data_IF_846085255573
#
_entry.id   IF_846085255573
#
_cell.length_a   1.000
_cell.length_b   1.000
_cell.length_c   1.000
_cell.angle_alpha   90.00
_cell.angle_beta   90.00
_cell.angle_gamma   90.00
#
_symmetry.space_group_name_H-M   'P 1'
#
loop_
_entity.id
_entity.type
_entity.pdbx_description
1 polymer ?
#
# COMPACT_ATOMS: atom_id res chain seq x y z
N UNK A 1 5.24 16.85 -5.25
CA UNK A 1 6.77 17.05 -5.26
C UNK A 1 7.11 15.92 -6.46
N UNK A 2 8.42 16.97 -6.96
CA UNK A 2 9.31 16.02 -8.37
C UNK A 2 10.86 16.15 -7.51
N UNK A 3 11.07 15.10 -7.70
CA UNK A 3 12.91 14.54 -7.82
C UNK A 3 12.96 14.22 -8.86
N UNK A 4 14.24 15.06 -8.82
CA UNK A 4 14.95 14.89 -10.43
C UNK A 4 16.37 13.60 -10.21
N UNK A 5 15.76 12.86 -10.96
CA UNK A 5 17.02 11.53 -11.33
C UNK A 5 17.87 11.51 -12.19
N UNK A 6 18.16 10.80 -12.72
CA UNK A 6 19.34 10.62 -14.11
C UNK A 6 18.92 11.85 -14.68
N UNK A 7 20.09 12.45 -15.25
CA UNK A 7 19.47 13.63 -16.68
C UNK A 7 18.25 13.09 -17.37
N UNK A 8 17.54 13.86 -17.54
CA UNK A 8 16.46 13.98 -18.46
C UNK A 8 15.11 12.91 -17.85
N UNK A 9 15.29 12.52 -16.40
CA UNK A 9 14.37 11.83 -15.68
C UNK A 9 13.79 12.60 -14.27
N UNK A 10 12.15 12.79 -14.31
CA UNK A 10 11.67 13.35 -13.19
C UNK A 10 10.97 12.33 -12.52
N UNK A 11 10.98 12.28 -11.10
CA UNK A 11 9.91 11.14 -10.36
C UNK A 11 9.13 11.96 -9.70
N UNK A 12 7.89 10.98 -9.11
CA UNK A 12 6.89 11.48 -8.28
C UNK A 12 6.86 10.85 -7.23
N UNK A 13 7.07 11.32 -5.85
CA UNK A 13 6.69 10.20 -4.17
C UNK A 13 5.58 9.91 -4.45
N UNK A 14 4.94 8.82 -4.49
CA UNK A 14 4.08 8.06 -3.43
C UNK A 14 4.19 8.25 -2.39
N UNK A 15 3.53 8.85 -1.69
CA UNK A 15 3.70 8.33 0.14
C UNK A 15 2.19 8.53 0.75
N UNK A 16 1.94 6.99 1.64
CA UNK A 16 0.56 7.05 2.36
C UNK A 16 0.39 6.71 3.74
N UNK A 17 -0.37 6.63 4.54
CA UNK A 17 -0.78 5.63 5.60
C UNK A 17 -2.00 5.34 5.64
N UNK A 18 -1.93 3.72 5.04
CA UNK A 18 -3.32 3.38 5.20
C UNK A 18 -3.83 2.77 6.96
N UNK A 19 -4.45 3.77 7.41
CA UNK A 19 -5.06 3.25 8.70
C UNK A 19 -6.35 2.29 8.44
N UNK A 20 -6.26 1.03 9.38
CA UNK A 20 -7.20 0.05 9.60
C UNK A 20 -7.95 0.64 10.89
N UNK A 21 -9.01 0.82 11.22
CA UNK A 21 -10.01 1.28 12.21
C UNK A 21 -10.59 0.27 13.17
N UNK A 22 -10.76 -1.47 12.42
CA UNK A 22 -11.23 -2.43 12.88
C UNK A 22 -12.71 -2.25 12.17
N UNK A 23 -12.95 -1.38 11.56
CA UNK A 23 -14.27 -1.52 10.32
C UNK A 23 -13.90 -1.18 9.11
N UNK A 24 -12.61 -1.17 9.03
CA UNK A 24 -12.12 -1.10 7.39
C UNK A 24 -10.46 -0.14 7.20
N UNK A 25 -10.42 0.25 6.12
CA UNK A 25 -8.99 0.99 5.54
C UNK A 25 -9.15 2.33 5.22
N UNK A 26 -8.77 3.58 5.56
CA UNK A 26 -8.76 4.81 4.75
C UNK A 26 -7.34 5.15 4.52
N UNK A 27 -7.27 6.13 3.95
CA UNK A 27 -6.14 6.94 3.61
C UNK A 27 -6.12 7.98 5.20
N UNK A 28 -4.71 7.99 5.49
CA UNK A 28 -4.85 8.83 6.72
C UNK A 28 -4.74 10.13 6.48
N UNK A 29 -5.28 11.08 7.16
CA UNK A 29 -5.63 12.52 6.61
C UNK A 29 -6.02 13.34 7.89
N UNK A 30 -4.55 13.58 8.42
CA UNK A 30 -5.11 14.61 9.79
C UNK A 30 -3.80 15.35 9.86
N UNK A 31 -3.74 16.16 10.94
CA UNK A 31 -2.28 17.59 10.68
C UNK A 31 -1.35 17.00 11.11
N UNK A 32 -0.52 15.31 11.32
CA UNK A 32 0.30 15.35 11.17
C UNK A 32 0.46 14.37 10.17
N UNK A 33 -0.29 13.96 9.34
CA UNK A 33 -0.42 12.95 7.92
C UNK A 33 -0.88 13.37 7.07
N UNK A 34 -0.21 13.94 5.59
CA UNK A 34 -0.47 14.19 4.29
C UNK A 34 -0.14 13.10 3.39
N UNK A 35 -0.92 12.73 2.86
CA UNK A 35 -0.49 12.09 1.54
C UNK A 35 0.25 12.44 0.19
N UNK A 36 1.18 11.95 -0.31
CA UNK A 36 1.70 12.06 -1.65
C UNK A 36 1.21 11.52 -3.14
N UNK A 37 0.65 11.35 -4.11
CA UNK A 37 0.68 10.75 -4.75
C UNK A 37 -0.66 10.03 -4.95
N UNK A 38 -0.66 9.67 -3.70
CA UNK A 38 -2.10 8.66 -3.34
C UNK A 38 -3.11 9.72 -3.15
N UNK A 39 -4.46 9.08 -3.23
CA UNK A 39 -5.46 10.35 -3.71
C UNK A 39 -6.54 9.05 -3.40
N UNK A 40 -7.10 7.93 -3.60
CA UNK A 40 -7.99 7.11 -2.96
C UNK A 40 -7.44 5.74 -2.63
N UNK A 41 -8.71 5.10 -1.58
CA UNK A 41 -8.34 3.57 -1.12
C UNK A 41 -9.43 3.35 -1.29
N UNK A 42 -9.77 1.65 -2.13
CA UNK A 42 -11.00 0.60 -2.81
C UNK A 42 -10.59 -0.02 -1.83
N UNK A 43 -11.66 -1.05 -1.05
CA UNK A 43 -11.35 -2.06 -0.26
C UNK A 43 -11.76 -3.15 -1.06
N UNK A 44 -11.33 -4.61 -1.62
CA UNK A 44 -11.84 -5.48 -2.11
C UNK A 44 -11.76 -6.68 -1.34
N UNK A 45 -12.63 -7.72 -1.78
CA UNK A 45 -12.71 -8.81 -1.31
C UNK A 45 -11.53 -9.64 -0.90
N UNK A 46 -10.03 -9.50 -1.95
CA UNK A 46 -8.88 -10.00 -1.95
C UNK A 46 -7.44 -9.14 -1.93
N UNK A 47 -8.21 -7.97 -1.62
CA UNK A 47 -6.73 -6.88 -1.90
C UNK A 47 -7.46 -5.37 -1.68
N UNK A 48 -6.42 -4.57 -0.78
CA UNK A 48 -6.91 -2.76 -1.17
C UNK A 48 -6.04 -2.49 -2.31
N UNK A 49 -7.14 -1.85 -3.19
CA UNK A 49 -6.47 -0.85 -4.43
C UNK A 49 -6.49 0.80 -4.01
N UNK A 50 -5.08 0.63 -4.41
CA UNK A 50 -5.11 2.14 -3.58
C UNK A 50 -5.11 3.36 -5.44
N UNK A 51 -5.53 4.74 -5.52
CA UNK A 51 -4.81 5.23 -6.68
C UNK A 51 -4.41 6.24 -6.27
N UNK A 52 -3.30 6.17 -7.59
CA UNK A 52 -2.33 7.28 -7.64
C UNK A 52 -2.03 7.84 -9.24
N UNK A 53 -2.43 9.02 -9.51
CA UNK A 53 -3.54 9.11 -10.93
C UNK A 53 -1.62 10.14 -10.75
N UNK A 54 -0.21 9.79 -10.83
CA UNK A 54 0.71 10.76 -10.70
C UNK A 54 1.44 11.32 -12.23
N UNK A 55 0.19 10.60 -13.48
CA UNK A 55 0.56 10.83 -14.98
C UNK A 55 2.08 9.98 -15.05
N UNK A 56 2.49 8.50 -14.35
CA UNK A 56 3.53 7.98 -14.26
C UNK A 56 3.56 7.06 -15.39
N UNK A 57 5.04 7.31 -16.28
CA UNK A 57 4.92 6.49 -17.26
C UNK A 57 5.94 5.52 -16.98
N UNK A 58 6.27 5.18 -15.94
CA UNK A 58 7.18 3.94 -15.10
C UNK A 58 7.28 3.83 -13.58
N UNK A 59 7.17 2.68 -13.09
CA UNK A 59 7.81 2.24 -11.90
C UNK A 59 9.11 2.18 -11.75
N UNK A 60 9.60 2.67 -10.62
CA UNK A 60 10.43 3.28 -9.77
C UNK A 60 10.48 2.05 -8.69
N UNK A 61 10.20 1.90 -7.70
CA UNK A 61 9.91 1.62 -7.06
C UNK A 61 8.73 2.15 -6.17
N UNK A 62 8.44 0.87 -5.01
CA UNK A 62 7.28 1.00 -4.19
C UNK A 62 7.32 0.10 -3.60
N UNK A 63 7.37 0.57 -1.73
CA UNK A 63 7.03 -0.81 -0.82
C UNK A 63 5.94 -0.18 0.09
N UNK A 64 5.75 -0.99 0.90
CA UNK A 64 4.87 -1.03 2.20
C UNK A 64 4.88 -1.72 3.22
N UNK A 65 5.00 -1.49 4.32
CA UNK A 65 5.50 -1.82 5.39
C UNK A 65 4.27 -1.55 6.33
N UNK A 66 3.93 -2.88 7.08
CA UNK A 66 3.02 -3.23 7.92
C UNK A 66 3.63 -2.36 8.87
N UNK A 67 2.71 -1.60 10.13
CA UNK A 67 3.52 -1.05 11.41
C UNK A 67 3.51 -2.14 12.60
N UNK A 68 4.01 -2.14 13.72
CA UNK A 68 4.26 -3.50 14.76
C UNK A 68 3.03 -3.73 15.10
N UNK A 69 1.86 -2.69 15.23
CA UNK A 69 0.22 -3.52 15.58
C UNK A 69 -0.17 -4.44 14.50
N UNK A 70 0.01 -4.01 13.29
CA UNK A 70 0.27 -5.37 12.36
C UNK A 70 0.92 -6.74 11.66
N UNK A 71 2.21 -6.42 11.99
CA UNK A 71 3.36 -7.52 12.45
C UNK A 71 3.43 -7.78 13.33
N UNK A 72 2.87 -7.50 14.84
CA UNK A 72 2.40 -8.58 15.82
C UNK A 72 1.17 -9.45 15.97
N UNK A 73 0.54 -9.41 14.59
CA UNK A 73 -0.54 -9.99 14.34
C UNK A 73 -0.09 -11.01 13.19
N UNK A 74 1.27 -10.79 12.49
CA UNK A 74 1.61 -11.73 11.46
C UNK A 74 0.58 -11.58 10.01
N UNK A 75 0.58 -10.20 10.50
CA UNK A 75 0.34 -9.58 8.69
C UNK A 75 1.39 -9.31 8.15
N UNK A 76 1.65 -9.88 6.70
CA UNK A 76 2.26 -9.50 5.48
C UNK A 76 1.75 -8.96 4.71
N UNK A 77 2.59 -8.16 3.84
CA UNK A 77 1.61 -7.61 2.91
C UNK A 77 2.65 -7.53 1.50
N UNK A 78 2.43 -7.74 0.32
CA UNK A 78 2.58 -7.58 -1.32
C UNK A 78 2.26 -6.32 -1.68
N UNK A 79 2.62 -6.03 -2.88
CA UNK A 79 2.25 -4.85 -3.76
C UNK A 79 2.48 -5.21 -4.89
N UNK A 80 1.38 -5.03 -5.45
CA UNK A 80 1.36 -5.37 -7.44
C UNK A 80 1.54 -3.82 -7.73
N UNK A 81 2.58 -3.35 -8.53
CA UNK A 81 1.77 -1.59 -8.50
C UNK A 81 2.25 -1.22 -10.50
N UNK A 82 1.31 -0.81 -10.78
CA UNK A 82 0.45 -0.07 -11.64
C UNK A 82 0.85 1.11 -12.04
N UNK A 83 0.23 1.97 -13.19
CA UNK A 83 0.92 3.31 -13.36
C UNK A 83 0.23 4.66 -12.56
N UNK A 84 -0.99 4.47 -12.45
CA UNK A 84 -2.42 5.19 -11.69
C UNK A 84 -2.82 4.59 -10.48
N UNK A 85 -3.19 2.97 -10.68
CA UNK A 85 -3.19 1.95 -9.72
C UNK A 85 -2.57 0.95 -8.92
N UNK A 86 -2.33 0.62 -7.63
CA UNK A 86 -1.60 -0.55 -6.92
C UNK A 86 -2.43 -1.56 -6.05
N UNK A 87 -2.10 -2.21 -6.35
CA UNK A 87 -3.48 -3.50 -5.33
C UNK A 87 -2.32 -4.14 -4.02
N UNK A 88 -2.37 -3.85 -3.18
CA UNK A 88 -2.29 -4.57 -2.20
C UNK A 88 -2.27 -5.84 -1.52
N UNK A 89 -2.02 -7.11 -1.21
CA UNK A 89 -2.68 -8.54 -0.71
C UNK A 89 -1.95 -8.13 0.83
N UNK A 90 -2.58 -8.40 1.68
CA UNK A 90 -2.44 -8.68 3.04
C UNK A 90 -2.62 -10.21 3.09
N UNK A 91 -1.77 -10.65 4.09
CA UNK A 91 -1.31 -12.35 4.17
C UNK A 91 -1.29 -12.72 6.13
N UNK A 92 -2.30 -13.30 6.74
CA UNK A 92 -1.65 -13.48 8.23
C UNK A 92 -1.47 -15.17 7.97
N UNK A 93 -1.73 -16.23 7.16
CA UNK A 93 -1.27 -17.64 7.48
C UNK A 93 0.14 -18.09 6.76
N UNK A 94 1.17 -18.39 6.59
CA UNK A 94 2.16 -18.80 6.11
C UNK A 94 1.55 -19.78 4.86
N UNK A 95 2.53 -19.82 3.99
CA UNK A 95 2.09 -20.70 2.88
C UNK A 95 1.41 -22.07 3.27
N UNK A 96 0.96 -22.69 2.63
CA UNK A 96 0.34 -24.17 2.63
C UNK A 96 1.45 -25.33 2.83
N UNK A 97 1.53 -26.36 3.35
CA UNK A 97 2.46 -26.99 3.73
C UNK A 97 2.93 -28.08 2.45
N UNK A 98 2.29 -27.86 1.73
CA UNK A 98 1.45 -28.63 0.11
C UNK A 98 2.34 -27.89 -0.98
N UNK A 99 3.04 -26.45 -0.59
CA UNK A 99 3.85 -25.69 -1.87
C UNK A 99 2.70 -24.89 -2.67
N UNK A 100 1.37 -24.57 -2.26
CA UNK A 100 0.52 -23.52 -2.94
C UNK A 100 1.14 -21.93 -2.33
N UNK A 101 0.77 -20.98 -2.83
CA UNK A 101 0.75 -19.81 -2.79
C UNK A 101 0.04 -19.74 -1.54
N UNK A 102 -0.12 -18.73 -0.81
CA UNK A 102 -0.74 -18.21 0.32
C UNK A 102 -1.60 -17.74 0.01
N UNK A 103 -2.85 -17.60 0.18
CA UNK A 103 -4.14 -16.85 -0.22
C UNK A 103 -4.07 -15.47 0.45
N UNK A 104 -4.07 -14.67 -0.65
CA UNK A 104 -4.53 -13.11 0.08
C UNK A 104 -6.13 -13.13 1.50
N UNK A 105 -5.99 -12.42 2.81
CA UNK A 105 -6.83 -12.79 3.44
C UNK A 105 -7.58 -11.29 3.15
N UNK A 106 -9.13 -11.29 2.64
CA UNK A 106 -9.71 -10.21 3.00
C UNK A 106 -9.53 -9.18 3.61
N UNK A 107 -9.10 -7.94 3.33
CA UNK A 107 -8.73 -6.53 3.96
C UNK A 107 -9.94 -6.41 5.39
N UNK A 108 -11.25 -6.59 4.56
CA UNK A 108 -12.22 -6.32 5.27
C UNK A 108 -12.60 -6.72 6.68
N UNK A 109 -12.43 -8.11 6.55
CA UNK A 109 -11.95 -8.87 8.03
C UNK A 109 -10.81 -8.92 9.10
N UNK A 110 -10.23 -7.93 8.85
CA UNK A 110 -9.28 -7.48 9.66
C UNK A 110 -9.16 -6.26 10.84
N UNK A 111 -10.01 -6.51 11.64
CA UNK A 111 -10.28 -5.71 13.00
C UNK A 111 -8.65 -5.91 13.34
N UNK A 112 -8.42 -4.67 13.14
CA UNK A 112 -7.19 -4.25 13.99
C UNK A 112 -6.71 -2.69 13.88
N UNK A 113 -7.77 -2.42 14.75
CA UNK A 113 -7.63 -0.87 15.33
C UNK A 113 -6.30 -0.54 15.56
N UNK A 114 -6.12 0.61 14.66
CA UNK A 114 -5.11 1.81 14.77
C UNK A 114 -3.53 1.36 13.66
N UNK A 115 -3.73 0.39 13.25
CA UNK A 115 -2.67 -0.50 12.50
C UNK A 115 -2.66 0.20 11.30
N UNK A 116 -1.40 0.23 10.96
CA UNK A 116 -0.99 1.07 9.72
C UNK A 116 -0.49 0.60 8.67
N UNK A 117 -0.63 0.35 7.26
CA UNK A 117 0.32 0.20 6.08
C UNK A 117 0.94 1.49 5.99
N UNK A 118 2.32 1.73 6.09
CA UNK A 118 3.49 2.55 5.43
C UNK A 118 3.57 2.54 4.14
N UNK A 119 3.30 3.74 3.27
CA UNK A 119 3.70 3.28 1.93
C UNK A 119 4.50 4.12 1.41
N UNK A 120 5.63 4.34 0.69
CA UNK A 120 6.65 4.76 0.12
C UNK A 120 7.14 4.39 -1.25
N UNK A 121 7.01 5.24 -2.19
CA UNK A 121 7.77 5.07 -3.55
C UNK A 121 7.67 5.70 -4.41
N UNK A 122 8.49 5.36 -5.78
CA UNK A 122 8.33 6.64 -7.08
C UNK A 122 8.33 6.22 -8.18
N UNK A 123 7.63 7.20 -8.68
CA UNK A 123 7.06 6.74 -10.22
C UNK A 123 7.86 7.89 -11.46
N UNK A 124 8.39 7.48 -12.22
CA UNK A 124 8.84 8.30 -13.38
C UNK A 124 7.62 8.82 -14.28
N UNK A 125 7.81 9.82 -13.95
CA UNK A 125 6.57 10.91 -14.67
C UNK A 125 7.42 11.40 -15.96
#
# INVERSE_FOLDING_TARGET
MTLNGEPGRDYRLLSAVLRNTGNGWHILTDVGHRPSGITGITTHANRLEIAHPVDAIRVSSVQVTPDEALAARGVRVGISVGLDRSFLYLYTAPPPTGGGPAKPRNPADLAVPDGNLWITGFMEV
#
